data_IF_020842980706
#
_entry.id   IF_020842980706
#
_cell.length_a   1.000
_cell.length_b   1.000
_cell.length_c   1.000
_cell.angle_alpha   90.00
_cell.angle_beta   90.00
_cell.angle_gamma   90.00
#
_symmetry.space_group_name_H-M   'P 1'
#
loop_
_entity.id
_entity.type
_entity.pdbx_description
1 polymer ?
#
# COMPACT_ATOMS: atom_id res chain seq x y z
N UNK A 1 49.03 22.93 3.98
CA UNK A 1 47.75 23.12 5.10
C UNK A 1 46.70 22.89 3.75
N UNK A 2 45.95 21.59 3.99
CA UNK A 2 44.80 21.25 3.25
C UNK A 2 43.39 22.33 3.27
N UNK A 3 42.90 23.03 2.75
CA UNK A 3 41.65 24.06 2.45
C UNK A 3 40.86 23.99 1.29
N UNK A 4 40.68 22.59 0.98
CA UNK A 4 39.54 23.08 -0.77
C UNK A 4 38.88 21.12 -0.82
N UNK A 5 38.27 21.08 0.27
CA UNK A 5 37.13 19.80 0.26
C UNK A 5 36.32 20.25 0.46
N UNK A 6 35.54 20.76 1.41
CA UNK A 6 34.29 21.30 1.80
C UNK A 6 32.91 21.92 1.25
N UNK A 7 32.84 21.33 -0.12
CA UNK A 7 31.60 22.39 -0.46
C UNK A 7 30.79 21.21 -1.58
N UNK A 8 30.29 20.35 -1.04
CA UNK A 8 29.69 18.99 -2.42
C UNK A 8 28.60 18.56 -1.73
N UNK A 9 28.12 18.90 -0.64
CA UNK A 9 26.74 18.08 0.45
C UNK A 9 25.36 19.17 0.49
N UNK A 10 25.34 20.08 0.00
CA UNK A 10 24.24 20.96 0.40
C UNK A 10 22.92 20.98 -0.46
N UNK A 11 23.09 20.15 -2.13
CA UNK A 11 22.44 20.61 -3.23
C UNK A 11 20.80 19.42 -3.72
N UNK A 12 21.13 18.44 -2.81
CA UNK A 12 20.11 17.12 -2.74
C UNK A 12 19.21 16.70 -2.22
N UNK A 13 19.10 17.94 -1.17
CA UNK A 13 17.34 17.67 -0.24
C UNK A 13 16.45 18.90 -0.67
N UNK A 14 16.19 19.44 -1.48
CA UNK A 14 15.13 20.16 -2.15
C UNK A 14 13.86 19.65 -3.25
N UNK A 15 14.39 18.32 -3.67
CA UNK A 15 13.63 17.57 -4.54
C UNK A 15 12.54 16.77 -4.06
N UNK A 16 12.54 16.64 -3.10
CA UNK A 16 10.97 15.89 -1.91
C UNK A 16 10.05 16.32 -1.99
N UNK A 17 9.46 17.83 -1.91
CA UNK A 17 8.57 18.42 -1.58
C UNK A 17 7.97 19.07 -2.88
N UNK A 18 7.65 17.73 -3.06
CA UNK A 18 6.35 17.87 -4.09
C UNK A 18 5.35 18.25 -3.64
N UNK A 19 4.62 19.37 -4.06
CA UNK A 19 3.21 20.13 -3.53
C UNK A 19 2.26 18.89 -3.49
N UNK A 20 1.83 18.56 -2.38
CA UNK A 20 0.29 17.73 -1.87
C UNK A 20 -0.93 18.68 -2.59
N UNK A 21 -0.54 18.57 -3.92
CA UNK A 21 -2.14 18.69 -4.79
C UNK A 21 -2.89 17.48 -4.12
N UNK A 22 -4.15 17.51 -3.85
CA UNK A 22 -4.74 16.48 -3.49
C UNK A 22 -5.29 15.38 -4.49
N UNK A 23 -4.02 14.59 -5.10
CA UNK A 23 -4.32 13.62 -5.59
C UNK A 23 -5.57 12.79 -5.26
N UNK A 24 -6.28 12.85 -6.69
CA UNK A 24 -7.55 11.88 -6.22
C UNK A 24 -7.58 10.71 -5.55
N UNK A 25 -8.37 10.12 -4.75
CA UNK A 25 -8.37 8.88 -4.10
C UNK A 25 -8.73 7.33 -4.83
N UNK A 26 -8.05 7.21 -5.63
CA UNK A 26 -7.96 6.21 -6.53
C UNK A 26 -6.71 5.46 -6.71
N UNK A 27 -6.52 4.16 -6.05
CA UNK A 27 -5.66 3.10 -6.15
C UNK A 27 -5.36 2.24 -7.61
N UNK A 28 -6.11 2.55 -8.75
CA UNK A 28 -6.03 2.31 -9.45
C UNK A 28 -4.51 2.66 -10.62
N UNK A 29 -4.25 4.36 -9.99
CA UNK A 29 -3.46 5.36 -10.30
C UNK A 29 -2.08 5.00 -9.44
N UNK A 30 -2.08 4.06 -7.99
CA UNK A 30 -1.10 3.94 -7.15
C UNK A 30 -0.26 3.04 -7.48
N UNK A 31 1.15 3.23 -7.74
CA UNK A 31 2.09 2.26 -8.08
C UNK A 31 3.13 1.65 -6.81
N UNK A 32 2.94 -0.09 -6.86
CA UNK A 32 3.36 -0.25 -5.73
C UNK A 32 4.84 -0.09 -5.96
N UNK A 33 5.64 -0.08 -4.95
CA UNK A 33 7.02 -0.40 -5.00
C UNK A 33 7.67 -1.69 -3.92
N UNK A 34 8.66 -2.09 -4.26
CA UNK A 34 9.24 -2.89 -3.25
C UNK A 34 9.81 -2.16 -1.52
N UNK A 35 9.74 -1.24 -1.76
CA UNK A 35 10.62 -0.32 -0.38
C UNK A 35 8.41 -0.34 0.40
N UNK A 36 7.34 -0.07 -0.37
CA UNK A 36 6.07 0.03 -0.29
C UNK A 36 5.43 -1.34 0.68
N UNK A 37 5.93 -2.43 -0.30
CA UNK A 37 5.58 -3.50 0.35
C UNK A 37 6.48 -4.00 1.36
N UNK A 38 7.62 -4.14 1.17
CA UNK A 38 8.67 -4.11 2.66
C UNK A 38 7.82 -3.56 4.33
N UNK A 39 7.77 -2.06 3.98
CA UNK A 39 7.32 -1.10 4.92
C UNK A 39 5.72 -1.94 5.60
N UNK A 40 5.11 -2.07 4.53
CA UNK A 40 3.63 -3.09 4.75
C UNK A 40 3.74 -4.36 5.34
N UNK A 41 4.88 -5.30 5.34
CA UNK A 41 5.30 -6.42 5.97
C UNK A 41 5.60 -6.31 6.97
N UNK A 42 6.58 -5.08 6.89
CA UNK A 42 7.29 -5.17 8.56
C UNK A 42 5.83 -4.45 9.79
N UNK A 43 5.16 -3.36 9.00
CA UNK A 43 3.60 -3.15 9.96
C UNK A 43 3.05 -4.25 10.47
N UNK A 44 2.59 -5.44 9.79
CA UNK A 44 2.29 -6.57 9.64
C UNK A 44 3.10 -7.65 10.84
N UNK A 45 3.84 -7.20 10.82
CA UNK A 45 4.50 -8.28 11.39
C UNK A 45 4.69 -7.54 13.02
N UNK A 46 4.59 -5.68 13.08
CA UNK A 46 4.68 -5.02 14.44
C UNK A 46 3.26 -5.46 15.18
N UNK A 47 2.04 -5.08 14.20
CA UNK A 47 0.43 -4.88 14.59
C UNK A 47 0.49 -6.13 15.48
N UNK A 48 0.95 -7.51 14.67
CA UNK A 48 0.58 -8.86 15.30
C UNK A 48 0.76 -8.74 16.37
N UNK A 49 2.88 -8.61 16.90
CA UNK A 49 2.97 -8.15 18.12
C UNK A 49 2.13 -6.99 19.22
N UNK A 50 1.47 -6.23 18.53
CA UNK A 50 1.02 -4.98 19.32
C UNK A 50 -0.77 -5.70 19.40
N UNK A 51 -1.03 -6.51 19.12
CA UNK A 51 -2.21 -7.45 19.13
C UNK A 51 -3.47 -6.29 18.67
N UNK A 52 -2.85 -5.85 17.35
CA UNK A 52 -3.69 -4.83 16.63
C UNK A 52 -5.13 -5.41 16.51
N UNK A 53 -5.45 -6.49 16.28
CA UNK A 53 -6.72 -7.69 15.55
C UNK A 53 -7.24 -8.58 16.45
N UNK A 54 -6.62 -8.34 17.79
CA UNK A 54 -7.17 -9.36 18.73
C UNK A 54 -7.87 -9.02 19.73
N UNK A 55 -8.17 -8.20 20.15
CA UNK A 55 -8.94 -7.38 21.28
C UNK A 55 -10.65 -6.94 20.95
N UNK A 56 -11.09 -7.58 20.32
CA UNK A 56 -12.78 -7.20 19.92
C UNK A 56 -13.60 -7.89 19.36
N UNK A 57 -13.72 -9.27 19.73
CA UNK A 57 -14.56 -10.23 19.41
C UNK A 57 -15.46 -10.19 20.96
N UNK A 58 -16.12 -8.96 20.67
CA UNK A 58 -17.66 -8.39 21.42
C UNK A 58 -17.93 -6.89 20.99
N UNK A 59 -18.51 -6.47 19.89
CA UNK A 59 -19.22 -5.86 19.93
C UNK A 59 -20.24 -5.70 18.71
N UNK A 60 -22.00 -6.48 18.99
CA UNK A 60 -22.67 -7.12 18.30
C UNK A 60 -23.16 -5.29 18.44
N UNK A 61 -22.65 -4.77 17.38
CA UNK A 61 -23.04 -2.85 17.37
C UNK A 61 -23.07 -2.93 16.04
N UNK A 62 -24.25 -2.75 14.74
CA UNK A 62 -24.69 -1.99 14.06
C UNK A 62 -24.29 -2.65 13.18
N UNK A 63 -25.77 -2.69 12.06
CA UNK A 63 -25.77 -2.99 10.43
C UNK A 63 -25.76 -1.29 9.89
N UNK A 64 -25.06 -0.37 10.13
CA UNK A 64 -24.61 0.90 9.20
C UNK A 64 -23.46 -0.13 8.28
N UNK A 65 -23.46 0.21 6.77
CA UNK A 65 -22.88 -0.25 5.87
C UNK A 65 -21.37 -0.03 6.07
N UNK A 66 -20.68 -1.24 6.48
CA UNK A 66 -19.43 -0.65 6.69
C UNK A 66 -18.46 0.20 5.42
N UNK A 67 -18.40 1.02 5.10
CA UNK A 67 -17.63 1.76 4.27
C UNK A 67 -16.37 1.11 3.81
N UNK A 68 -16.53 0.37 2.92
CA UNK A 68 -15.21 0.06 2.20
C UNK A 68 -14.27 0.43 1.14
N UNK A 69 -14.80 1.66 1.26
CA UNK A 69 -14.34 2.54 -0.16
C UNK A 69 -12.77 3.14 0.85
N UNK A 70 -11.80 3.82 0.03
CA UNK A 70 -10.37 4.09 0.59
C UNK A 70 -10.33 5.14 1.10
N UNK A 71 -12.05 5.91 1.11
CA UNK A 71 -11.62 7.07 2.40
C UNK A 71 -12.56 6.31 3.98
N UNK A 72 -13.00 5.45 3.63
CA UNK A 72 -13.69 4.73 4.83
C UNK A 72 -12.49 3.96 5.35
N UNK A 73 -11.74 3.43 4.65
CA UNK A 73 -10.85 2.75 5.37
C UNK A 73 -9.57 3.52 6.04
N UNK A 74 -9.32 4.92 5.45
CA UNK A 74 -8.91 6.30 6.31
C UNK A 74 -9.36 6.66 7.43
N UNK A 75 -10.54 6.79 7.26
CA UNK A 75 -11.17 7.23 8.30
C UNK A 75 -11.15 6.47 9.38
N UNK A 76 -11.55 4.87 9.49
CA UNK A 76 -10.85 3.72 10.49
C UNK A 76 -9.78 3.96 10.77
N UNK A 77 -8.50 4.36 10.10
CA UNK A 77 -7.20 4.04 10.39
C UNK A 77 -6.92 5.05 11.01
N UNK A 78 -7.63 6.37 10.52
CA UNK A 78 -7.49 7.68 11.71
C UNK A 78 -7.86 7.80 12.90
N UNK A 79 -8.84 7.02 13.18
CA UNK A 79 -9.88 6.69 14.62
C UNK A 79 -9.40 6.00 15.34
N UNK A 80 -8.32 5.13 15.15
CA UNK A 80 -7.25 4.41 15.87
C UNK A 80 -6.20 4.85 16.16
N UNK A 81 -5.69 5.43 17.58
CA UNK A 81 -4.62 6.17 17.58
C UNK A 81 -3.38 5.26 17.61
N UNK A 82 -3.38 3.90 17.72
CA UNK A 82 -2.60 2.88 17.96
C UNK A 82 -1.82 2.36 16.18
N UNK A 83 -3.48 1.92 15.43
CA UNK A 83 -2.73 2.08 14.14
C UNK A 83 -2.29 2.89 13.44
N UNK A 84 -3.02 4.22 13.75
CA UNK A 84 -1.96 5.43 13.12
C UNK A 84 -0.63 5.60 13.30
N UNK A 85 -0.32 5.51 14.64
CA UNK A 85 0.89 5.55 15.07
C UNK A 85 1.78 4.48 14.82
N UNK A 86 1.28 2.77 14.30
CA UNK A 86 2.46 2.03 13.88
C UNK A 86 2.26 2.77 12.15
N UNK A 87 1.59 3.16 11.58
CA UNK A 87 1.44 3.96 9.98
C UNK A 87 2.52 4.65 9.92
N UNK A 88 2.39 5.70 10.63
CA UNK A 88 3.15 6.53 10.74
C UNK A 88 4.53 6.65 11.45
N UNK A 89 5.00 5.94 12.41
CA UNK A 89 6.12 5.40 12.48
C UNK A 89 7.02 3.89 11.65
N UNK A 90 6.43 3.78 10.67
CA UNK A 90 6.59 2.68 9.20
C UNK A 90 6.68 4.05 8.06
N UNK A 91 7.13 5.55 8.40
CA UNK A 91 6.72 6.40 7.71
C UNK A 91 6.01 5.88 6.13
N UNK A 92 4.81 6.05 6.51
CA UNK A 92 3.44 6.25 5.41
C UNK A 92 2.77 7.22 6.67
N UNK A 93 1.88 7.77 6.22
CA UNK A 93 0.41 8.23 6.38
C UNK A 93 -0.32 6.67 5.43
N UNK A 94 -1.87 7.37 6.60
CA UNK A 94 -2.72 6.46 6.44
C UNK A 94 -3.85 6.37 4.76
N UNK A 95 -3.28 7.45 4.48
CA UNK A 95 -3.96 8.04 2.73
C UNK A 95 -2.83 7.12 2.28
N UNK A 96 -1.60 6.66 1.96
CA UNK A 96 -0.82 5.94 1.30
C UNK A 96 -0.73 4.80 1.88
N UNK A 97 -0.87 4.17 3.38
CA UNK A 97 -1.39 3.04 3.69
C UNK A 97 -2.71 2.11 2.93
N UNK A 98 -3.56 2.92 2.92
CA UNK A 98 -4.77 2.58 2.23
C UNK A 98 -4.81 2.44 0.61
N UNK A 99 -4.32 3.49 0.08
CA UNK A 99 -3.84 3.24 -1.45
C UNK A 99 -3.26 2.09 -1.12
N UNK A 100 -2.28 1.96 -1.12
CA UNK A 100 -0.98 0.91 -1.25
C UNK A 100 -1.81 -0.47 -0.99
N UNK A 101 -2.46 -0.68 0.05
CA UNK A 101 -3.69 -1.70 0.07
C UNK A 101 -4.06 -2.44 -0.82
N UNK A 102 -5.29 -1.49 -0.94
CA UNK A 102 -5.90 -1.39 -2.38
C UNK A 102 -5.49 -1.71 -3.32
N UNK A 103 -4.22 -1.28 -3.74
CA UNK A 103 -3.51 -1.97 -4.99
C UNK A 103 -2.74 -2.61 -4.65
N UNK A 104 -2.21 -3.37 -3.40
CA UNK A 104 -1.86 -4.70 -3.49
C UNK A 104 -3.28 -5.75 -3.36
N UNK A 105 -4.18 -5.10 -2.74
CA UNK A 105 -5.38 -6.28 -2.69
C UNK A 105 -5.82 -6.41 -4.14
N UNK A 106 -5.73 -5.95 -5.06
CA UNK A 106 -6.04 -5.61 -6.42
C UNK A 106 -5.04 -6.67 -7.28
N UNK A 107 -3.95 -6.08 -7.10
CA UNK A 107 -2.33 -6.98 -7.72
C UNK A 107 -2.39 -8.61 -7.55
N UNK A 108 -2.52 -8.35 -6.21
CA UNK A 108 -2.49 -10.48 -5.57
C UNK A 108 -3.66 -10.73 -5.76
N UNK A 109 -5.12 -10.35 -5.78
CA UNK A 109 -6.33 -11.20 -6.33
C UNK A 109 -6.02 -11.36 -7.76
N UNK A 110 -5.66 -10.77 -8.57
CA UNK A 110 -5.58 -11.01 -9.84
C UNK A 110 -4.64 -12.14 -10.35
N UNK A 111 -3.21 -12.29 -9.35
CA UNK A 111 -2.37 -12.81 -9.36
C UNK A 111 -2.55 -14.71 -9.04
N UNK A 112 -3.36 -14.61 -7.97
CA UNK A 112 -4.42 -15.83 -7.49
C UNK A 112 -5.30 -15.84 -8.57
N UNK A 113 -6.41 -15.33 -9.68
CA UNK A 113 -7.05 -16.23 -10.11
C UNK A 113 -6.41 -16.19 -11.79
N UNK A 114 -5.65 -15.58 -11.79
CA UNK A 114 -4.65 -15.66 -13.38
C UNK A 114 -4.83 -17.37 -13.58
N UNK A 115 -4.37 -18.29 -13.02
CA UNK A 115 -4.53 -19.55 -13.26
C UNK A 115 -5.84 -19.82 -13.50
N UNK A 116 -7.13 -19.76 -12.92
CA UNK A 116 -8.40 -19.99 -12.82
C UNK A 116 -8.92 -19.36 -13.98
N UNK A 117 -8.39 -19.03 -14.70
CA UNK A 117 -8.92 -18.00 -16.22
C UNK A 117 -8.54 -18.21 -17.00
N UNK A 118 -9.06 -18.59 -18.67
CA UNK A 118 -8.15 -18.73 -19.63
C UNK A 118 -7.21 -17.47 -19.81
N UNK A 119 -6.65 -18.32 -20.72
CA UNK A 119 -5.16 -17.32 -21.16
C UNK A 119 -5.70 -16.38 -21.76
N UNK A 120 -6.45 -16.76 -22.55
CA UNK A 120 -6.98 -15.36 -23.49
C UNK A 120 -7.88 -14.04 -22.60
N UNK A 121 -8.91 -14.60 -22.01
CA UNK A 121 -9.59 -13.71 -20.99
C UNK A 121 -8.05 -12.97 -19.80
N UNK A 122 -7.41 -13.93 -19.20
CA UNK A 122 -6.38 -13.00 -18.58
C UNK A 122 -5.70 -11.99 -19.15
N UNK A 123 -5.18 -12.38 -20.28
CA UNK A 123 -4.38 -11.50 -20.94
C UNK A 123 -5.43 -10.42 -21.32
N UNK A 124 -6.56 -10.05 -22.15
CA UNK A 124 -7.21 -9.08 -22.37
C UNK A 124 -7.58 -8.52 -20.75
N UNK A 125 -7.77 -9.36 -19.96
CA UNK A 125 -8.36 -8.21 -18.13
C UNK A 125 -6.81 -7.46 -17.94
N UNK A 126 -5.88 -7.86 -18.51
CA UNK A 126 -4.08 -7.50 -18.12
C UNK A 126 -4.31 -6.24 -19.00
N UNK A 127 -4.77 -6.31 -20.25
CA UNK A 127 -4.68 -5.05 -21.13
C UNK A 127 -5.30 -4.09 -20.73
N UNK A 128 -6.70 -4.52 -20.51
CA UNK A 128 -7.76 -2.83 -19.67
C UNK A 128 -7.32 -2.34 -18.64
N UNK A 129 -6.32 -2.89 -17.85
CA UNK A 129 -5.89 -2.19 -16.79
C UNK A 129 -5.21 -0.83 -16.62
N UNK A 130 -4.77 -0.02 -16.18
CA UNK A 130 -3.71 1.06 -16.15
C UNK A 130 -2.02 0.50 -16.43
N UNK A 131 -1.23 1.27 -16.54
CA UNK A 131 -0.08 1.02 -16.59
C UNK A 131 0.41 0.56 -15.01
N UNK A 132 0.09 1.33 -14.08
CA UNK A 132 0.12 1.06 -12.99
C UNK A 132 -0.38 0.01 -12.09
N UNK A 133 -1.69 -0.79 -12.39
CA UNK A 133 -2.19 -2.06 -12.22
C UNK A 133 -0.94 -2.98 -12.76
N UNK A 134 -1.12 -2.76 -13.87
CA UNK A 134 -0.12 -3.85 -14.82
C UNK A 134 1.39 -3.55 -14.33
N UNK A 135 1.64 -2.94 -13.85
CA UNK A 135 3.06 -3.01 -12.98
C UNK A 135 2.86 -3.48 -11.45
N UNK A 136 1.77 -3.06 -10.75
CA UNK A 136 1.54 -3.96 -9.51
C UNK A 136 1.76 -5.50 -9.63
N UNK A 137 0.71 -5.60 -10.56
CA UNK A 137 0.40 -7.13 -11.07
C UNK A 137 1.94 -7.46 -11.24
N UNK A 138 2.71 -7.17 -11.92
CA UNK A 138 4.06 -7.64 -12.25
C UNK A 138 4.89 -7.76 -11.05
N UNK A 139 4.89 -7.19 -10.53
CA UNK A 139 5.85 -6.65 -8.72
C UNK A 139 5.06 -8.26 -8.25
N UNK A 140 3.88 -8.12 -8.05
CA UNK A 140 3.23 -9.32 -7.40
C UNK A 140 3.68 -10.23 -8.12
N UNK A 141 3.62 -10.87 -9.19
CA UNK A 141 3.70 -11.84 -9.31
C UNK A 141 5.38 -12.61 -9.00
N UNK A 142 6.31 -11.44 -9.53
CA UNK A 142 7.87 -11.51 -8.88
C UNK A 142 8.07 -11.47 -7.24
N UNK A 143 7.06 -11.14 -6.49
CA UNK A 143 6.92 -11.77 -4.89
C UNK A 143 6.32 -12.85 -4.82
N UNK A 144 4.69 -13.26 -5.35
CA UNK A 144 4.61 -14.53 -5.05
C UNK A 144 5.18 -15.86 -5.93
N UNK A 145 5.33 -16.41 -4.99
CA UNK A 145 5.94 -17.60 -5.11
C UNK A 145 4.39 -18.99 -4.83
N UNK A 146 4.15 -19.10 -5.45
CA UNK A 146 2.82 -20.45 -5.16
C UNK A 146 3.58 -21.25 -4.87
N UNK A 147 3.17 -22.15 -3.40
CA UNK A 147 3.50 -23.16 -2.87
C UNK A 147 3.01 -24.08 -4.00
N UNK A 148 3.97 -24.86 -4.61
CA UNK A 148 3.31 -26.23 -5.08
C UNK A 148 2.97 -27.35 -4.05
#
# INVERSE_FOLDING_TARGET
MTLTRIAAAAALALALASPAMAAPLDASHYQLTPAVLAKMKAMEAEGKKLKLKDDDKDDDSDDGKKDESIEGMIKKLDADPRAKALITKHGMTTKEFAMATMASFHAGFYVMMESAMDKKGAADLYKSYTKEQQANIQLMRATYKPTK
#
